data_IF_933804952339
#
_entry.id   IF_933804952339
#
_cell.length_a   1.000
_cell.length_b   1.000
_cell.length_c   1.000
_cell.angle_alpha   90.00
_cell.angle_beta   90.00
_cell.angle_gamma   90.00
#
_symmetry.space_group_name_H-M   'P 1'
#
loop_
_entity.id
_entity.type
_entity.pdbx_description
1 polymer ?
#
# COMPACT_ATOMS: atom_id res chain seq x y z
N UNK A 1 7.64 3.26 -27.90
CA UNK A 1 7.46 3.17 -26.90
C UNK A 1 6.07 2.29 -26.51
N UNK A 2 5.90 1.55 -26.19
CA UNK A 2 4.22 0.64 -25.89
C UNK A 2 4.35 1.47 -24.87
N UNK A 3 3.12 2.59 -24.49
CA UNK A 3 2.62 2.71 -23.15
C UNK A 3 1.86 1.10 -22.16
N UNK A 4 2.15 1.08 -21.37
CA UNK A 4 1.77 -0.29 -20.31
C UNK A 4 0.20 -0.20 -20.44
N UNK A 5 -0.56 -0.98 -21.05
CA UNK A 5 -2.03 -0.70 -20.87
C UNK A 5 -2.74 -0.64 -19.75
N UNK A 6 -3.50 0.31 -19.01
CA UNK A 6 -4.38 0.81 -18.04
C UNK A 6 -5.10 -0.01 -18.06
N UNK A 7 -4.87 -0.95 -16.20
CA UNK A 7 -5.56 -2.02 -16.45
C UNK A 7 -6.90 -1.60 -15.03
N UNK A 8 -6.45 -0.33 -14.26
CA UNK A 8 -7.38 -0.04 -13.20
C UNK A 8 -7.47 1.35 -13.39
N UNK A 9 -8.09 1.90 -12.60
CA UNK A 9 -8.69 3.35 -12.36
C UNK A 9 -7.50 4.25 -12.21
N UNK A 10 -7.11 3.38 -11.16
CA UNK A 10 -5.65 4.17 -10.50
C UNK A 10 -4.19 3.89 -11.71
N UNK A 11 -4.20 3.88 -12.65
CA UNK A 11 -2.94 3.26 -13.99
C UNK A 11 -3.91 4.46 -14.30
N UNK A 12 -5.33 4.47 -14.81
CA UNK A 12 -5.70 5.85 -15.81
C UNK A 12 -4.95 7.10 -14.94
N UNK A 13 -5.77 7.06 -13.43
CA UNK A 13 -5.31 8.60 -13.14
C UNK A 13 -3.74 9.00 -12.50
N UNK A 14 -2.80 7.77 -12.24
CA UNK A 14 -1.31 8.18 -12.21
C UNK A 14 -0.78 8.65 -14.11
N UNK A 15 -1.31 8.07 -14.82
CA UNK A 15 -1.04 8.13 -16.24
C UNK A 15 -1.83 9.88 -16.59
N UNK A 16 -2.66 10.25 -16.31
CA UNK A 16 -3.19 11.67 -16.55
C UNK A 16 -2.19 12.38 -15.77
N UNK A 17 -1.55 12.14 -14.34
CA UNK A 17 -1.19 12.86 -13.40
C UNK A 17 0.85 13.19 -14.44
N UNK A 18 0.80 12.05 -14.61
CA UNK A 18 2.59 12.37 -15.63
C UNK A 18 1.68 12.97 -16.52
N UNK A 19 0.99 12.79 -17.33
CA UNK A 19 0.62 13.60 -18.42
C UNK A 19 0.97 15.47 -18.08
N UNK A 20 -0.09 15.43 -17.42
CA UNK A 20 -0.32 16.55 -17.29
C UNK A 20 0.70 17.90 -16.72
N UNK A 21 2.03 16.99 -15.49
CA UNK A 21 2.78 17.55 -15.44
C UNK A 21 4.20 17.50 -16.41
N UNK A 22 3.79 17.00 -17.20
CA UNK A 22 4.86 17.26 -18.36
C UNK A 22 4.51 17.95 -19.46
N UNK A 23 2.66 18.50 -19.67
CA UNK A 23 2.56 19.58 -20.35
C UNK A 23 2.66 20.82 -19.69
N UNK A 24 2.30 20.80 -18.20
CA UNK A 24 3.02 21.92 -17.83
C UNK A 24 3.87 22.44 -17.95
N UNK A 25 4.91 21.41 -17.89
CA UNK A 25 6.49 21.53 -17.86
C UNK A 25 6.63 22.57 -19.47
N UNK A 26 6.74 21.70 -20.43
CA UNK A 26 6.32 22.43 -21.77
C UNK A 26 5.95 23.79 -21.50
N UNK A 27 5.18 24.21 -21.20
CA UNK A 27 4.77 25.82 -21.16
C UNK A 27 5.58 26.71 -20.25
N UNK A 28 6.35 26.01 -18.60
CA UNK A 28 6.85 27.00 -18.29
C UNK A 28 8.59 27.14 -18.37
N UNK A 29 8.83 27.07 -19.61
CA UNK A 29 10.47 27.27 -20.13
C UNK A 29 11.37 27.12 -19.38
N UNK A 30 11.59 26.22 -17.59
CA UNK A 30 12.55 25.91 -16.79
C UNK A 30 12.87 24.74 -16.95
N UNK A 31 14.21 24.25 -17.36
CA UNK A 31 14.90 23.14 -17.00
C UNK A 31 14.91 22.46 -15.69
N UNK A 32 14.06 21.75 -15.15
CA UNK A 32 14.34 21.41 -14.19
C UNK A 32 14.51 19.56 -14.13
N UNK A 33 15.63 19.50 -13.48
CA UNK A 33 16.17 17.67 -13.24
C UNK A 33 15.31 16.94 -13.16
N UNK A 34 15.11 16.16 -14.18
CA UNK A 34 14.49 14.79 -14.76
C UNK A 34 14.42 13.53 -13.16
N UNK A 35 15.31 13.70 -12.10
CA UNK A 35 14.63 13.26 -11.23
C UNK A 35 13.62 13.47 -9.96
N UNK A 36 13.18 14.85 -10.27
CA UNK A 36 12.00 15.30 -9.33
C UNK A 36 10.61 14.98 -9.75
N UNK A 37 10.18 14.06 -10.66
CA UNK A 37 9.00 13.81 -10.82
C UNK A 37 8.09 12.37 -10.21
N UNK A 38 9.17 12.05 -9.73
CA UNK A 38 9.11 10.78 -8.73
C UNK A 38 9.20 10.94 -7.00
N UNK A 39 9.87 12.60 -6.80
CA UNK A 39 9.80 12.99 -5.76
C UNK A 39 8.60 13.83 -5.67
N UNK A 40 7.58 14.30 -6.23
CA UNK A 40 6.45 14.59 -6.25
C UNK A 40 5.68 13.62 -5.46
N UNK A 41 5.40 12.56 -6.14
CA UNK A 41 4.33 11.68 -5.59
C UNK A 41 4.92 10.45 -4.79
N UNK A 42 4.18 10.09 -3.59
CA UNK A 42 4.49 8.99 -2.73
C UNK A 42 5.15 7.56 -3.34
N UNK A 43 6.17 7.48 -3.08
CA UNK A 43 6.80 6.07 -3.38
C UNK A 43 5.94 4.96 -3.52
N UNK A 44 4.97 4.60 -2.75
CA UNK A 44 4.27 3.93 -2.27
C UNK A 44 2.80 3.79 -3.20
N UNK A 45 2.60 4.68 -3.34
CA UNK A 45 1.17 5.52 -4.84
C UNK A 45 1.87 4.55 -5.82
N UNK A 46 2.77 5.25 -6.52
CA UNK A 46 3.49 4.19 -7.57
C UNK A 46 3.69 2.77 -7.88
N UNK A 47 4.25 2.66 -6.51
CA UNK A 47 5.00 1.07 -6.80
C UNK A 47 3.56 0.43 -6.89
N UNK A 48 3.87 -0.86 -8.00
CA UNK A 48 2.75 -1.77 -8.08
C UNK A 48 2.73 -3.22 -8.46
N UNK A 49 3.67 -3.05 -7.97
CA UNK A 49 4.26 -5.12 -6.92
C UNK A 49 4.15 -4.56 -5.67
N UNK A 50 3.61 -6.38 -5.02
CA UNK A 50 4.43 -6.74 -3.99
C UNK A 50 5.32 -7.58 -3.88
N UNK A 51 6.19 -7.19 -2.68
CA UNK A 51 6.88 -8.25 -2.08
C UNK A 51 7.13 -9.14 -0.99
N UNK A 52 7.05 -9.98 -1.24
CA UNK A 52 6.72 -11.34 -0.17
C UNK A 52 7.99 -11.72 0.04
N UNK A 53 8.61 -11.95 1.71
CA UNK A 53 9.83 -12.81 2.00
C UNK A 53 9.30 -14.08 2.29
N UNK A 54 9.71 -15.02 1.66
CA UNK A 54 9.46 -16.26 2.16
C UNK A 54 10.86 -17.27 2.82
N UNK A 55 10.18 -17.62 4.27
CA UNK A 55 10.70 -18.29 4.95
C UNK A 55 11.60 -19.44 4.51
N UNK A 56 12.98 -19.63 4.85
CA UNK A 56 14.25 -20.68 4.80
C UNK A 56 13.74 -22.23 5.11
N UNK A 57 13.50 -23.26 4.29
CA UNK A 57 12.97 -24.56 4.29
C UNK A 57 13.95 -25.37 5.32
N UNK A 58 15.25 -24.90 5.96
CA UNK A 58 15.45 -24.96 7.73
C UNK A 58 15.02 -24.25 8.40
N UNK A 59 14.42 -23.08 8.21
CA UNK A 59 12.93 -23.43 9.42
C UNK A 59 12.26 -23.58 10.03
N UNK A 60 12.31 -24.44 11.01
CA UNK A 60 11.12 -25.23 12.00
C UNK A 60 9.74 -24.61 11.83
N UNK A 61 9.05 -24.89 11.62
CA UNK A 61 7.63 -23.96 12.07
C UNK A 61 7.51 -24.19 13.49
N UNK A 62 7.36 -22.78 13.88
CA UNK A 62 6.72 -22.83 15.73
C UNK A 62 4.80 -23.27 16.20
N UNK A 63 4.82 -23.14 17.74
CA UNK A 63 3.65 -23.50 17.90
C UNK A 63 3.38 -22.25 18.57
N UNK A 64 1.29 -21.94 18.10
CA UNK A 64 1.17 -20.92 18.23
C UNK A 64 1.75 -20.10 20.08
N UNK A 65 1.92 -21.56 21.19
CA UNK A 65 2.41 -21.03 22.66
C UNK A 65 3.73 -20.70 22.46
N UNK A 66 4.72 -21.28 21.58
CA UNK A 66 6.04 -20.61 21.23
C UNK A 66 6.49 -19.29 21.29
N UNK A 67 4.90 -18.68 20.60
CA UNK A 67 5.52 -16.98 20.02
C UNK A 67 5.74 -16.46 20.85
N UNK A 68 6.60 -15.98 21.80
CA UNK A 68 7.13 -15.30 22.76
C UNK A 68 7.71 -13.43 22.30
N UNK A 69 7.40 -12.15 23.55
CA UNK A 69 8.31 -11.29 23.49
C UNK A 69 9.41 -11.35 22.40
N UNK A 70 10.53 -12.19 22.79
CA UNK A 70 11.88 -12.13 21.97
C UNK A 70 12.12 -12.52 20.33
N UNK A 71 10.90 -12.41 20.05
CA UNK A 71 10.29 -13.08 18.28
C UNK A 71 9.49 -11.51 17.83
N UNK A 72 9.13 -10.42 18.37
CA UNK A 72 8.98 -9.39 18.09
C UNK A 72 9.62 -8.79 16.84
N UNK A 73 9.56 -8.45 16.04
CA UNK A 73 10.33 -7.80 14.74
C UNK A 73 11.18 -8.70 14.19
N UNK A 74 10.82 -10.29 13.98
CA UNK A 74 11.62 -10.98 13.34
C UNK A 74 10.62 -11.82 12.48
N UNK A 75 10.97 -12.17 11.37
CA UNK A 75 9.83 -13.21 10.26
C UNK A 75 10.24 -14.98 11.55
N UNK A 76 9.24 -15.06 11.33
CA UNK A 76 8.64 -16.42 11.94
C UNK A 76 8.03 -16.88 10.91
N UNK A 77 7.91 -18.57 11.46
CA UNK A 77 6.49 -19.31 10.58
C UNK A 77 5.87 -20.03 11.55
N UNK A 78 4.71 -20.18 11.50
CA UNK A 78 3.62 -20.24 12.65
C UNK A 78 2.76 -22.05 11.72
N UNK A 79 2.49 -23.07 12.39
CA UNK A 79 1.70 -24.29 12.08
C UNK A 79 0.71 -23.81 12.91
N UNK A 80 -0.86 -24.20 12.31
CA UNK A 80 -2.31 -23.86 13.02
C UNK A 80 -3.16 -24.17 12.12
N UNK A 81 -4.38 -24.00 12.27
CA UNK A 81 -5.87 -24.40 12.01
C UNK A 81 -6.32 -22.90 11.78
N UNK A 82 -6.75 -22.54 10.83
CA UNK A 82 -7.64 -21.15 10.67
C UNK A 82 -9.01 -21.12 10.73
N UNK A 83 -9.39 -20.71 12.29
CA UNK A 83 -10.90 -20.51 12.92
C UNK A 83 -11.91 -19.70 12.41
N UNK A 84 -11.44 -19.13 12.01
CA UNK A 84 -12.18 -17.68 11.59
C UNK A 84 -11.25 -16.76 9.95
N UNK A 85 -11.78 -16.55 8.92
CA UNK A 85 -11.48 -15.86 7.86
C UNK A 85 -12.87 -14.66 7.80
N UNK A 86 -12.26 -13.33 7.96
CA UNK A 86 -13.23 -12.35 7.16
C UNK A 86 -13.14 -12.36 6.12
N UNK A 87 -14.17 -11.63 5.19
CA UNK A 87 -14.55 -11.23 3.97
C UNK A 87 -13.30 -10.16 3.45
N UNK A 88 -13.00 -10.06 2.78
CA UNK A 88 -11.64 -9.07 2.16
C UNK A 88 -12.52 -7.89 2.20
N UNK A 89 -11.85 -6.99 2.44
CA UNK A 89 -12.07 -5.74 2.54
C UNK A 89 -10.48 -4.44 2.30
N UNK A 90 -11.11 -3.41 0.88
CA UNK A 90 -10.16 -2.57 1.05
C UNK A 90 -9.27 -2.36 1.80
N UNK A 91 -8.64 -1.71 1.92
CA UNK A 91 -7.48 -1.11 3.32
C UNK A 91 -6.84 -0.34 2.45
N UNK A 92 -6.69 1.30 3.27
CA UNK A 92 -6.07 2.49 2.04
C UNK A 92 -4.58 2.27 2.91
N UNK A 93 -4.00 1.94 1.54
CA UNK A 93 -2.49 2.36 1.93
C UNK A 93 -2.08 3.94 1.33
N UNK A 94 -2.29 4.97 0.27
CA UNK A 94 -2.32 5.94 0.63
C UNK A 94 -3.47 6.81 0.03
N UNK A 95 -3.72 7.73 0.52
CA UNK A 95 -4.93 8.59 0.33
C UNK A 95 -4.80 10.02 -0.14
N UNK A 96 -5.06 10.26 -1.48
CA UNK A 96 -5.32 11.45 -1.92
C UNK A 96 -6.18 12.35 -1.72
N UNK A 97 -5.85 13.62 -1.18
CA UNK A 97 -6.66 14.88 -0.43
C UNK A 97 -6.72 15.64 -1.78
N UNK A 98 -8.16 16.69 -1.93
CA UNK A 98 -7.94 17.51 -3.07
C UNK A 98 -9.02 18.61 -1.78
N UNK A 99 -7.79 20.05 -2.17
CA UNK A 99 -8.10 20.97 -1.13
C UNK A 99 -9.31 21.54 -2.64
N UNK A 100 -10.88 22.04 -1.72
CA UNK A 100 -11.75 22.68 -2.78
C UNK A 100 -10.83 24.17 -2.71
N UNK A 101 -10.30 24.85 -1.96
CA UNK A 101 -10.28 26.44 -2.01
C UNK A 101 -8.63 26.31 -2.96
N UNK A 102 -7.45 25.56 -2.80
CA UNK A 102 -6.35 25.84 -3.91
C UNK A 102 -6.29 25.09 -4.95
N UNK A 103 -7.01 23.72 -5.38
CA UNK A 103 -7.42 22.64 -6.00
C UNK A 103 -5.74 22.16 -6.34
N UNK A 104 -5.10 22.73 -4.86
CA UNK A 104 -3.59 21.09 -4.86
C UNK A 104 -4.46 19.86 -4.48
N UNK A 105 -3.43 18.88 -4.80
CA UNK A 105 -3.43 17.88 -3.99
C UNK A 105 -2.47 17.33 -3.23
N UNK A 106 -3.18 16.90 -1.53
CA UNK A 106 -2.00 16.56 -0.69
C UNK A 106 -2.23 14.52 -0.92
N UNK A 107 -1.30 14.70 -0.04
CA UNK A 107 -1.20 12.97 0.40
C UNK A 107 -1.16 12.89 1.94
N UNK A 108 -1.26 13.82 2.67
CA UNK A 108 -1.10 14.07 3.86
C UNK A 108 -2.37 15.02 4.73
N UNK A 109 -2.99 14.65 5.87
CA UNK A 109 -4.46 15.24 6.21
C UNK A 109 -4.37 17.00 6.33
N UNK A 110 -3.27 17.62 5.97
CA UNK A 110 -2.94 18.79 5.87
C UNK A 110 -2.78 20.10 4.57
N UNK A 111 -3.68 20.88 4.67
CA UNK A 111 -3.18 21.88 3.46
C UNK A 111 -1.99 22.63 3.71
N UNK A 112 -0.98 22.34 3.14
CA UNK A 112 0.51 23.49 3.20
C UNK A 112 0.80 24.13 2.53
N UNK A 113 0.59 24.97 1.19
CA UNK A 113 0.16 25.50 0.15
C UNK A 113 -0.36 26.41 0.43
N UNK A 114 -1.78 26.63 1.24
CA UNK A 114 -2.75 27.85 1.60
C UNK A 114 -2.41 27.53 3.08
N UNK A 115 -2.33 28.71 3.95
CA UNK A 115 -2.71 28.85 4.86
C UNK A 115 -3.99 29.05 5.04
N UNK A 116 -5.37 28.96 4.33
CA UNK A 116 -6.61 28.75 4.09
C UNK A 116 -7.11 27.62 4.01
N UNK A 117 -7.66 27.35 5.25
CA UNK A 117 -8.23 26.44 6.31
C UNK A 117 -9.72 26.06 5.15
N UNK A 118 -9.19 25.84 4.15
CA UNK A 118 -10.34 24.89 2.77
C UNK A 118 -10.65 23.29 3.16
N UNK A 119 -11.70 23.07 2.49
CA UNK A 119 -11.86 21.49 3.32
C UNK A 119 -11.22 20.40 2.49
N UNK A 120 -10.53 19.43 3.08
CA UNK A 120 -9.82 18.54 2.08
C UNK A 120 -11.06 17.65 1.77
N UNK A 121 -11.36 17.29 0.26
CA UNK A 121 -12.29 16.23 0.00
C UNK A 121 -11.13 14.79 -0.58
N UNK A 122 -11.60 13.48 0.42
CA UNK A 122 -11.00 12.29 -0.29
C UNK A 122 -11.02 11.79 -1.93
N UNK A 123 -10.67 11.68 -2.95
CA UNK A 123 -10.41 11.35 -3.85
C UNK A 123 -10.19 9.84 -4.03
N UNK A 124 -10.85 8.76 -3.82
CA UNK A 124 -11.47 7.56 -4.26
C UNK A 124 -10.39 7.16 -5.58
N UNK A 125 -10.77 7.74 -6.38
CA UNK A 125 -9.94 7.03 -7.73
C UNK A 125 -8.39 7.36 -7.86
N UNK A 126 -8.30 8.42 -7.42
CA UNK A 126 -6.42 8.76 -7.04
C UNK A 126 -6.15 8.36 -5.95
N UNK A 127 -6.42 7.55 -4.90
CA UNK A 127 -5.69 6.90 -3.45
C UNK A 127 -6.04 5.80 -4.42
N UNK A 128 -4.86 4.69 -3.69
CA UNK A 128 -4.01 3.34 -3.14
C UNK A 128 -5.06 2.59 -2.28
N UNK A 129 -5.97 1.69 -2.98
CA UNK A 129 -6.61 0.80 -1.65
C UNK A 129 -5.33 -0.87 -2.27
N UNK A 130 -5.36 -1.14 -0.74
CA UNK A 130 -4.50 -3.06 -0.94
C UNK A 130 -6.04 -3.82 -0.62
N UNK A 131 -6.15 -5.10 -0.94
CA UNK A 131 -6.90 -6.25 -0.03
C UNK A 131 -6.36 -6.44 1.38
N UNK A 132 -7.48 -6.48 1.92
CA UNK A 132 -7.06 -7.13 3.47
C UNK A 132 -7.99 -7.22 4.45
N UNK A 133 -7.71 -8.93 4.41
CA UNK A 133 -8.37 -9.76 5.22
C UNK A 133 -7.42 -10.00 6.50
N UNK A 134 -8.23 -10.51 7.91
CA UNK A 134 -8.02 -11.03 9.13
C UNK A 134 -8.40 -12.48 8.62
N UNK A 135 -7.23 -13.34 9.24
CA UNK A 135 -7.41 -14.24 9.45
C UNK A 135 -7.29 -15.02 11.11
N UNK A 136 -8.07 -15.84 11.61
CA UNK A 136 -7.54 -15.99 13.57
C UNK A 136 -7.09 -17.66 13.25
N UNK A 137 -6.13 -17.70 13.76
CA UNK A 137 -5.29 -19.24 13.55
C UNK A 137 -5.56 -19.82 15.26
N UNK A 138 -5.70 -21.12 15.11
CA UNK A 138 -5.52 -21.56 16.64
C UNK A 138 -4.79 -22.57 16.41
N UNK A 139 -4.29 -23.06 17.51
CA UNK A 139 -3.01 -23.84 17.52
C UNK A 139 -3.67 -25.42 17.43
N UNK A 140 -2.79 -26.28 16.46
CA UNK A 140 -2.95 -27.47 16.11
C UNK A 140 -3.46 -28.63 17.53
N UNK A 141 -4.44 -28.94 17.42
CA UNK A 141 -4.82 -30.26 18.71
C UNK A 141 -3.43 -31.26 18.69
N UNK A 142 -3.06 -31.56 19.59
CA UNK A 142 -2.28 -32.88 18.99
C UNK A 142 -2.89 -34.16 19.01
N UNK A 143 -3.38 -34.31 17.88
CA UNK A 143 -3.83 -35.42 17.42
C UNK A 143 -2.62 -36.67 17.12
N UNK A 144 -1.33 -36.73 17.54
CA UNK A 144 -0.39 -37.52 17.54
C UNK A 144 0.07 -37.63 18.36
N UNK A 145 -0.22 -38.38 19.22
CA UNK A 145 -0.18 -39.75 20.22
C UNK A 145 -1.35 -40.62 20.09
N UNK A 146 -1.78 -41.27 19.50
CA UNK A 146 -3.02 -42.49 19.50
C UNK A 146 -2.84 -42.69 17.81
N UNK A 147 -1.34 -42.97 17.46
CA UNK A 147 -1.35 -44.21 16.35
C UNK A 147 -0.08 -44.67 16.90
N UNK A 148 0.48 -45.06 17.67
CA UNK A 148 1.50 -46.59 18.29
C UNK A 148 0.37 -47.18 19.03
#
# INVERSE_FOLDING_TARGET
MLKPPVRDALDAFIFQRIYMDRTQKETGGQMFRMGNIRNKYPPELMRRFEVAFKSRTLDKPLSVREVKAAQVGKLVTVSGVVIRATEVKPMASVITYTCDTCGSETYQPDCVDTKAHGRLQMQVRGSKFVKFQELRIQEMACFLLLSL
#
